data_IF_945994721337
#
_entry.id   IF_945994721337
#
_cell.length_a   1.000
_cell.length_b   1.000
_cell.length_c   1.000
_cell.angle_alpha   90.00
_cell.angle_beta   90.00
_cell.angle_gamma   90.00
#
_symmetry.space_group_name_H-M   'P 1'
#
loop_
_entity.id
_entity.type
_entity.pdbx_description
1 polymer ?
#
# COMPACT_ATOMS: atom_id res chain seq x y z
N UNK A 1 -12.03 9.21 11.00
CA UNK A 1 -12.64 10.43 12.80
C UNK A 1 -11.10 10.24 13.23
N UNK A 2 -10.18 11.30 13.04
CA UNK A 2 -8.97 11.25 14.14
C UNK A 2 -8.58 12.69 14.18
N UNK A 3 -7.69 12.63 15.77
CA UNK A 3 -7.01 14.26 15.77
C UNK A 3 -8.18 15.08 16.33
N UNK A 4 -10.03 14.62 16.47
CA UNK A 4 -10.45 15.89 16.67
C UNK A 4 -10.35 16.29 18.10
N UNK A 5 -9.66 17.23 18.27
CA UNK A 5 -9.56 17.57 20.16
C UNK A 5 -10.87 18.31 20.93
N UNK A 6 -11.40 17.78 21.89
CA UNK A 6 -12.64 17.86 22.22
C UNK A 6 -12.50 19.67 22.92
N UNK A 7 -13.11 20.66 22.15
CA UNK A 7 -12.79 22.11 22.32
C UNK A 7 -14.56 22.16 23.23
N UNK A 8 -14.31 22.54 24.23
CA UNK A 8 -15.25 23.73 24.86
C UNK A 8 -15.35 24.78 24.26
N UNK A 9 -16.60 25.15 23.60
CA UNK A 9 -17.56 25.74 22.82
C UNK A 9 -18.47 26.42 23.43
N UNK A 10 -18.63 27.78 23.57
CA UNK A 10 -19.49 28.90 23.87
C UNK A 10 -21.07 28.33 23.38
N UNK A 11 -22.23 28.27 24.11
CA UNK A 11 -23.32 28.36 23.55
C UNK A 11 -23.73 28.77 22.27
N UNK A 12 -23.41 30.46 22.19
CA UNK A 12 -23.31 31.13 20.70
C UNK A 12 -22.84 30.23 19.48
N UNK A 13 -21.30 29.94 19.77
CA UNK A 13 -20.63 29.76 18.95
C UNK A 13 -20.94 28.03 18.56
N UNK A 14 -21.39 27.41 19.18
CA UNK A 14 -21.96 26.25 18.93
C UNK A 14 -23.44 26.12 18.00
N UNK A 15 -24.45 27.23 18.51
CA UNK A 15 -25.18 27.43 17.71
C UNK A 15 -24.54 27.50 16.17
N UNK A 16 -23.68 28.84 16.11
CA UNK A 16 -23.33 28.87 15.10
C UNK A 16 -22.69 27.84 13.87
N UNK A 17 -21.83 27.15 14.35
CA UNK A 17 -21.10 25.78 14.14
C UNK A 17 -22.38 24.73 13.55
N UNK A 18 -23.62 24.88 14.55
CA UNK A 18 -24.69 23.79 13.89
C UNK A 18 -25.26 24.52 12.96
N UNK A 19 -25.68 25.72 12.81
CA UNK A 19 -26.47 26.84 11.74
C UNK A 19 -25.43 26.36 10.01
N UNK A 20 -23.97 26.22 10.11
CA UNK A 20 -22.78 26.07 9.31
C UNK A 20 -23.47 24.45 8.84
N UNK A 21 -23.49 23.76 9.63
CA UNK A 21 -23.07 22.39 10.02
C UNK A 21 -24.58 21.99 9.04
N UNK A 22 -25.69 22.23 9.29
CA UNK A 22 -26.64 22.32 8.61
C UNK A 22 -27.18 22.38 7.07
N UNK A 23 -26.73 23.85 7.14
CA UNK A 23 -26.67 24.10 5.44
C UNK A 23 -25.43 23.38 4.93
N UNK A 24 -24.24 22.91 5.37
CA UNK A 24 -23.43 22.02 4.72
C UNK A 24 -24.24 20.72 4.51
N UNK A 25 -24.82 20.32 5.19
CA UNK A 25 -25.46 18.70 5.37
C UNK A 25 -26.82 18.86 4.35
N UNK A 26 -27.96 20.36 3.98
CA UNK A 26 -28.10 20.41 3.09
C UNK A 26 -28.30 20.52 1.72
N UNK A 27 -26.61 21.13 1.60
CA UNK A 27 -26.36 21.47 0.42
C UNK A 27 -25.81 20.10 -0.14
N UNK A 28 -25.36 19.45 0.58
CA UNK A 28 -24.85 18.04 0.54
C UNK A 28 -25.69 17.06 -0.14
N UNK A 29 -27.33 16.91 0.51
CA UNK A 29 -28.23 16.17 0.18
C UNK A 29 -28.43 16.67 -1.13
N UNK A 30 -29.21 17.93 -1.46
CA UNK A 30 -29.31 18.38 -2.45
C UNK A 30 -28.30 17.70 -3.85
N UNK A 31 -27.23 17.83 -3.34
CA UNK A 31 -25.98 17.49 -4.72
C UNK A 31 -26.30 16.04 -4.76
N UNK A 32 -26.30 15.09 -3.60
CA UNK A 32 -26.31 13.93 -3.63
C UNK A 32 -27.60 13.17 -4.87
N UNK A 33 -28.74 14.18 -4.18
CA UNK A 33 -30.30 13.53 -4.86
C UNK A 33 -30.19 13.89 -6.00
N UNK A 34 -29.47 15.25 -6.49
CA UNK A 34 -29.36 15.31 -8.16
C UNK A 34 -28.45 14.46 -8.75
N UNK A 35 -27.29 14.15 -8.31
CA UNK A 35 -26.64 13.00 -8.99
C UNK A 35 -27.06 11.48 -8.96
N UNK A 36 -28.25 11.52 -8.04
CA UNK A 36 -28.61 10.29 -8.06
C UNK A 36 -29.60 9.86 -9.26
N UNK A 37 -30.48 10.89 -9.18
CA UNK A 37 -31.71 11.11 -9.68
C UNK A 37 -30.93 11.13 -11.81
N UNK A 38 -29.62 11.92 -12.18
CA UNK A 38 -28.93 11.64 -13.47
C UNK A 38 -28.06 9.79 -13.79
N UNK A 39 -27.90 9.60 -12.23
CA UNK A 39 -27.27 8.11 -12.48
C UNK A 39 -28.50 7.52 -12.98
N UNK A 40 -29.30 7.24 -12.29
CA UNK A 40 -31.14 6.76 -12.98
C UNK A 40 -31.00 6.76 -14.25
N UNK A 41 -30.90 7.98 -15.19
CA UNK A 41 -31.13 8.16 -16.31
C UNK A 41 -29.90 7.99 -16.91
N UNK A 42 -28.85 7.81 -16.65
CA UNK A 42 -28.07 7.64 -17.34
C UNK A 42 -26.95 8.83 -17.70
N UNK A 43 -27.17 9.94 -17.55
CA UNK A 43 -26.80 11.70 -17.99
C UNK A 43 -25.73 11.55 -17.69
N UNK A 44 -24.78 11.03 -18.39
CA UNK A 44 -23.15 11.23 -18.23
C UNK A 44 -22.44 12.67 -19.08
N UNK A 45 -23.03 13.54 -17.92
CA UNK A 45 -22.75 15.11 -18.97
C UNK A 45 -21.59 16.29 -17.99
N UNK A 46 -21.27 17.07 -18.19
CA UNK A 46 -20.45 17.68 -17.40
C UNK A 46 -21.02 18.47 -16.21
N UNK A 47 -22.06 18.52 -16.10
CA UNK A 47 -22.94 18.68 -14.87
C UNK A 47 -22.38 17.53 -13.90
N UNK A 48 -22.24 16.03 -14.27
CA UNK A 48 -22.69 15.45 -13.41
C UNK A 48 -20.70 15.31 -12.81
N UNK A 49 -20.07 16.02 -13.63
CA UNK A 49 -18.67 15.80 -13.15
C UNK A 49 -18.40 16.87 -12.40
N UNK A 50 -19.25 17.82 -12.83
CA UNK A 50 -19.14 19.60 -11.45
C UNK A 50 -19.76 18.78 -10.66
N UNK A 51 -20.98 18.02 -10.35
CA UNK A 51 -21.67 18.09 -9.11
C UNK A 51 -20.85 17.03 -7.74
N UNK A 52 -20.29 16.07 -9.11
CA UNK A 52 -19.57 14.56 -8.02
C UNK A 52 -18.36 15.26 -7.77
N UNK A 53 -17.73 16.68 -8.16
CA UNK A 53 -16.20 17.50 -7.98
C UNK A 53 -16.76 18.41 -6.47
N UNK A 54 -17.69 18.92 -6.72
CA UNK A 54 -17.96 19.99 -5.64
C UNK A 54 -18.25 18.95 -4.51
N UNK A 55 -19.00 17.52 -4.44
CA UNK A 55 -18.66 17.09 -2.82
C UNK A 55 -17.28 16.63 -2.76
N UNK A 56 -16.41 15.64 -3.70
CA UNK A 56 -15.61 15.46 -3.71
C UNK A 56 -13.66 15.63 -3.18
N UNK A 57 -14.28 17.29 -3.25
CA UNK A 57 -13.71 18.02 -2.86
C UNK A 57 -13.79 18.58 -1.56
N UNK A 58 -14.85 18.11 -0.95
CA UNK A 58 -15.40 18.44 0.56
C UNK A 58 -14.88 16.90 1.32
N UNK A 59 -15.26 15.91 0.49
CA UNK A 59 -15.42 14.67 1.29
C UNK A 59 -14.57 13.59 -0.09
N UNK A 60 -13.07 13.19 -0.06
CA UNK A 60 -12.66 12.61 -1.16
C UNK A 60 -13.16 10.92 -1.43
N UNK A 61 -13.72 10.28 0.02
CA UNK A 61 -14.00 9.20 0.49
C UNK A 61 -15.74 8.40 0.19
N UNK A 62 -16.16 9.42 -0.72
CA UNK A 62 -17.43 9.03 -1.00
C UNK A 62 -16.86 8.04 -2.58
N UNK A 63 -16.89 6.59 -2.53
CA UNK A 63 -16.56 5.67 -3.42
C UNK A 63 -17.11 6.16 -4.82
N UNK A 64 -18.33 6.06 -4.62
CA UNK A 64 -19.48 6.25 -5.86
C UNK A 64 -19.22 7.19 -6.49
N UNK A 65 -18.87 8.23 -5.73
CA UNK A 65 -18.77 9.88 -6.89
C UNK A 65 -17.64 9.41 -7.83
N UNK A 66 -16.36 8.78 -7.57
CA UNK A 66 -15.49 8.73 -8.25
C UNK A 66 -15.22 7.82 -9.71
N UNK A 67 -16.61 6.15 -8.96
CA UNK A 67 -16.61 5.39 -10.36
C UNK A 67 -17.71 6.38 -11.12
N UNK A 68 -18.44 7.50 -10.63
CA UNK A 68 -19.33 8.09 -12.05
C UNK A 68 -18.69 8.84 -12.81
N UNK A 69 -17.55 9.80 -12.34
CA UNK A 69 -16.76 10.51 -12.95
C UNK A 69 -15.57 9.68 -13.68
N UNK A 70 -15.08 8.33 -13.66
CA UNK A 70 -14.59 7.82 -14.18
C UNK A 70 -15.23 7.13 -15.31
N UNK A 71 -16.84 6.86 -15.53
CA UNK A 71 -17.88 7.05 -16.31
C UNK A 71 -17.81 8.30 -17.32
N UNK A 72 -18.08 9.73 -17.06
CA UNK A 72 -17.96 11.06 -17.67
C UNK A 72 -16.89 10.83 -18.51
N UNK A 73 -15.46 10.48 -18.28
CA UNK A 73 -14.36 10.77 -18.19
C UNK A 73 -13.78 9.23 -19.51
N UNK A 74 -14.45 8.28 -19.17
CA UNK A 74 -14.32 7.52 -20.53
C UNK A 74 -15.66 8.19 -21.47
N UNK A 75 -16.79 8.63 -21.47
CA UNK A 75 -17.84 8.93 -22.48
C UNK A 75 -16.59 10.41 -23.10
N UNK A 76 -16.23 11.03 -22.18
CA UNK A 76 -15.85 12.45 -23.05
C UNK A 76 -14.32 12.24 -23.84
N UNK A 77 -13.41 11.04 -23.05
CA UNK A 77 -12.26 10.71 -23.81
C UNK A 77 -12.67 10.26 -25.61
N UNK A 78 -13.75 9.47 -24.98
CA UNK A 78 -14.66 8.88 -26.82
C UNK A 78 -14.85 10.15 -27.66
N UNK A 79 -15.28 10.81 -27.02
CA UNK A 79 -15.60 11.82 -28.16
C UNK A 79 -14.58 12.62 -28.25
N UNK A 80 -13.09 12.76 -27.68
CA UNK A 80 -12.13 13.56 -28.65
C UNK A 80 -11.39 12.37 -29.14
N UNK A 81 -11.57 12.34 -30.41
CA UNK A 81 -11.02 11.26 -31.21
C UNK A 81 -9.26 12.04 -31.37
N UNK A 82 -9.24 13.29 -31.43
CA UNK A 82 -8.17 13.94 -31.49
C UNK A 82 -7.19 14.08 -30.96
N UNK A 83 -7.70 14.24 -28.84
CA UNK A 83 -6.43 13.86 -28.14
C UNK A 83 -6.45 13.02 -27.32
N UNK A 84 -7.31 12.28 -27.64
CA UNK A 84 -7.86 11.14 -26.39
C UNK A 84 -8.23 11.61 -25.26
N UNK A 85 -9.07 12.99 -24.88
CA UNK A 85 -9.10 13.28 -23.68
C UNK A 85 -7.83 13.59 -22.69
N UNK A 86 -6.54 14.00 -23.71
CA UNK A 86 -5.49 14.29 -22.52
C UNK A 86 -5.47 15.45 -21.60
N UNK A 87 -6.25 16.65 -22.47
CA UNK A 87 -6.31 17.80 -21.41
C UNK A 87 -7.71 17.50 -19.76
N UNK A 88 -8.68 16.41 -20.64
CA UNK A 88 -9.28 16.59 -19.32
C UNK A 88 -8.85 15.57 -18.55
N UNK A 89 -8.26 14.12 -18.66
CA UNK A 89 -7.24 13.59 -17.66
C UNK A 89 -6.13 14.46 -17.19
N UNK A 90 -5.32 15.60 -17.69
CA UNK A 90 -4.85 16.17 -16.55
C UNK A 90 -4.89 17.52 -15.34
N UNK A 91 -6.36 17.92 -16.24
CA UNK A 91 -7.19 18.16 -15.20
C UNK A 91 -8.27 17.44 -13.85
N UNK A 92 -8.44 16.42 -14.03
CA UNK A 92 -8.68 15.43 -13.38
C UNK A 92 -7.21 15.20 -12.05
N UNK A 93 -6.37 14.86 -12.61
CA UNK A 93 -4.98 14.66 -12.20
C UNK A 93 -5.28 15.77 -11.03
N UNK A 94 -5.20 17.08 -11.24
CA UNK A 94 -4.83 18.48 -10.51
C UNK A 94 -6.01 18.32 -9.69
N UNK A 95 -7.52 17.32 -9.69
CA UNK A 95 -8.51 17.53 -9.09
C UNK A 95 -8.24 16.40 -8.20
N UNK A 96 -7.41 15.19 -8.36
CA UNK A 96 -7.32 14.36 -7.07
C UNK A 96 -5.67 14.77 -6.26
N UNK A 97 -5.56 15.06 -7.09
CA UNK A 97 -4.06 16.14 -5.95
C UNK A 97 -5.03 17.31 -5.27
N UNK A 98 -5.82 18.18 -5.09
CA UNK A 98 -6.56 18.89 -4.71
C UNK A 98 -7.31 17.76 -3.54
N UNK A 99 -8.06 16.88 -3.68
CA UNK A 99 -8.73 15.87 -2.80
C UNK A 99 -7.83 15.54 -1.93
N UNK A 100 -6.15 15.18 -2.17
CA UNK A 100 -5.75 14.35 -1.65
C UNK A 100 -4.97 15.85 -0.79
N UNK A 101 -4.91 16.81 -0.68
CA UNK A 101 -4.70 17.78 0.38
C UNK A 101 -5.65 17.63 1.41
N UNK A 102 -7.12 17.58 1.18
CA UNK A 102 -8.10 17.47 2.12
C UNK A 102 -7.89 16.07 2.87
N UNK A 103 -7.75 14.61 2.66
CA UNK A 103 -7.56 13.67 2.94
C UNK A 103 -6.09 13.15 2.45
N UNK A 104 -5.22 12.99 2.74
CA UNK A 104 -4.28 12.48 2.05
C UNK A 104 -4.08 10.82 2.02
N UNK A 105 -4.87 10.27 3.19
CA UNK A 105 -5.24 8.81 3.17
C UNK A 105 -6.26 8.33 3.11
N UNK A 106 -7.18 9.44 1.62
CA UNK A 106 -7.83 9.01 0.95
C UNK A 106 -7.80 7.56 -0.15
N UNK A 107 -8.00 6.38 0.31
CA UNK A 107 -8.21 5.14 -0.26
C UNK A 107 -8.77 5.66 -2.03
N UNK A 108 -9.66 5.86 -2.44
CA UNK A 108 -10.40 6.27 -3.21
C UNK A 108 -9.67 7.07 -4.11
N UNK A 109 -9.18 8.57 -3.73
CA UNK A 109 -9.12 9.18 -4.19
C UNK A 109 -7.21 8.85 -4.56
N UNK A 110 -6.47 7.94 -4.30
CA UNK A 110 -5.54 7.19 -4.60
C UNK A 110 -5.60 6.27 -6.00
N UNK A 111 -6.50 5.57 -5.51
CA UNK A 111 -7.17 4.76 -6.42
C UNK A 111 -7.46 5.14 -7.80
N UNK A 112 -8.57 6.51 -7.63
CA UNK A 112 -8.79 6.64 -8.61
C UNK A 112 -7.59 7.67 -9.49
N UNK A 113 -6.67 8.46 -9.04
CA UNK A 113 -5.67 8.56 -9.51
C UNK A 113 -4.58 7.73 -10.15
N UNK A 114 -4.44 6.33 -9.89
CA UNK A 114 -4.24 5.35 -10.62
C UNK A 114 -4.94 5.12 -11.76
N UNK A 115 -5.87 4.71 -11.66
CA UNK A 115 -6.92 4.55 -13.11
C UNK A 115 -6.60 5.98 -14.33
N UNK A 116 -6.49 7.18 -13.58
CA UNK A 116 -6.37 8.17 -14.21
C UNK A 116 -5.27 8.21 -15.15
N UNK A 117 -4.48 7.68 -14.30
CA UNK A 117 -2.85 7.61 -15.30
C UNK A 117 -2.92 6.27 -15.85
N UNK A 118 -3.66 5.43 -15.67
CA UNK A 118 -3.63 4.30 -16.66
C UNK A 118 -4.40 4.52 -18.41
N UNK A 119 -5.20 5.56 -17.99
CA UNK A 119 -6.54 5.30 -18.90
C UNK A 119 -6.16 6.75 -20.04
N UNK A 120 -5.11 7.73 -19.17
CA UNK A 120 -4.73 8.97 -20.35
C UNK A 120 -3.93 8.48 -21.20
N UNK A 121 -4.10 9.31 -22.42
CA UNK A 121 -3.30 8.58 -23.68
C UNK A 121 -1.51 8.82 -23.37
N UNK A 122 -0.68 9.99 -22.38
CA UNK A 122 0.19 10.32 -22.21
C UNK A 122 0.20 10.45 -20.73
N UNK A 123 0.74 9.66 -19.85
CA UNK A 123 1.01 9.57 -18.48
C UNK A 123 2.40 9.95 -18.18
N UNK A 124 2.78 10.83 -17.58
CA UNK A 124 3.56 11.70 -16.74
C UNK A 124 4.18 10.60 -15.51
N UNK A 125 4.62 9.41 -15.76
CA UNK A 125 4.89 8.95 -14.69
C UNK A 125 6.33 9.83 -13.63
N UNK A 126 6.59 10.04 -14.26
CA UNK A 126 8.32 11.10 -13.54
C UNK A 126 7.82 11.95 -12.58
N UNK A 127 6.54 12.93 -13.16
CA UNK A 127 5.77 14.00 -12.58
C UNK A 127 5.14 13.31 -10.99
N UNK A 128 4.94 11.90 -11.08
CA UNK A 128 3.94 11.37 -10.28
C UNK A 128 4.92 10.52 -9.05
N UNK A 129 5.86 10.44 -9.53
CA UNK A 129 7.78 10.21 -8.41
C UNK A 129 7.35 11.21 -7.94
N UNK A 130 7.83 12.20 -8.15
CA UNK A 130 8.71 13.45 -7.66
C UNK A 130 7.30 13.91 -6.89
N UNK A 131 5.42 13.95 -7.27
CA UNK A 131 4.21 13.81 -6.30
C UNK A 131 4.45 13.04 -5.25
N UNK A 132 4.79 11.79 -5.06
CA UNK A 132 5.32 11.11 -4.10
C UNK A 132 6.23 11.62 -3.26
N UNK A 133 7.37 12.05 -3.61
CA UNK A 133 8.35 13.11 -3.00
C UNK A 133 8.03 14.45 -2.01
N UNK A 134 6.98 14.53 -2.84
CA UNK A 134 6.01 15.95 -1.89
C UNK A 134 5.47 14.92 -0.82
N UNK A 135 4.57 14.42 -0.90
CA UNK A 135 3.97 14.06 0.08
C UNK A 135 4.53 13.31 0.98
N UNK A 136 5.57 12.14 0.60
CA UNK A 136 6.15 11.81 1.98
C UNK A 136 7.31 12.97 2.33
N UNK A 137 7.69 14.25 2.16
CA UNK A 137 8.51 15.53 3.07
C UNK A 137 7.10 15.53 3.83
N UNK A 138 5.60 15.85 3.28
CA UNK A 138 4.74 16.17 4.38
C UNK A 138 4.22 15.67 5.21
N UNK A 139 4.10 13.95 5.04
CA UNK A 139 3.91 12.63 6.51
C UNK A 139 4.73 11.67 5.40
N UNK A 140 5.78 11.16 6.15
CA UNK A 140 6.91 10.43 5.50
C UNK A 140 6.32 8.94 5.96
N UNK A 141 5.06 9.14 7.21
CA UNK A 141 4.93 7.62 6.96
C UNK A 141 3.17 7.31 6.75
N UNK A 142 2.79 8.24 5.38
CA UNK A 142 1.65 7.76 4.60
C UNK A 142 1.82 6.59 3.92
N UNK A 143 1.43 5.74 4.46
CA UNK A 143 1.99 3.91 3.38
C UNK A 143 1.04 4.36 2.16
N UNK A 144 0.07 4.80 2.16
CA UNK A 144 -0.56 5.44 0.90
C UNK A 144 -0.26 5.55 -0.31
N UNK A 145 0.57 6.99 0.22
CA UNK A 145 1.87 7.38 -0.85
C UNK A 145 3.28 6.26 -0.60
N UNK A 146 3.65 5.83 0.20
CA UNK A 146 4.68 4.86 0.03
C UNK A 146 3.77 3.47 -1.11
N UNK A 147 2.78 3.49 -0.87
CA UNK A 147 2.16 2.01 -1.87
C UNK A 147 2.09 3.00 -3.46
N UNK A 148 1.62 3.81 -3.48
CA UNK A 148 1.24 4.38 -4.59
C UNK A 148 3.19 5.02 -5.68
N UNK A 149 3.94 5.29 -4.81
CA UNK A 149 5.32 5.64 -5.11
C UNK A 149 5.75 4.14 -5.73
N UNK A 150 5.91 3.00 -4.69
CA UNK A 150 5.86 1.51 -5.44
C UNK A 150 5.24 1.51 -6.59
N UNK A 151 3.89 1.94 -7.19
CA UNK A 151 3.07 1.75 -8.53
C UNK A 151 3.72 2.66 -9.54
N UNK A 152 4.17 3.38 -9.22
CA UNK A 152 4.49 4.66 -10.29
C UNK A 152 6.06 4.36 -10.71
N UNK A 153 6.91 4.44 -9.39
CA UNK A 153 8.10 3.94 -9.60
C UNK A 153 8.29 2.93 -10.86
N UNK A 154 7.85 1.91 -10.68
CA UNK A 154 7.91 0.57 -11.48
C UNK A 154 6.95 0.78 -13.07
N UNK A 155 6.03 2.00 -12.97
CA UNK A 155 5.58 1.98 -14.19
C UNK A 155 6.59 3.20 -14.99
N UNK A 156 7.62 3.95 -14.37
CA UNK A 156 8.49 5.06 -14.24
C UNK A 156 9.62 3.75 -15.18
N UNK A 157 9.57 3.12 -14.77
CA UNK A 157 10.98 2.17 -14.81
C UNK A 157 12.09 2.80 -14.04
N UNK A 158 11.77 3.19 -12.98
CA UNK A 158 12.65 3.69 -12.21
C UNK A 158 13.75 2.49 -11.24
N UNK A 159 14.85 2.21 -11.54
CA UNK A 159 15.73 1.08 -10.96
C UNK A 159 15.91 1.54 -9.83
N UNK A 160 15.72 0.03 -8.68
CA UNK A 160 15.87 -0.27 -7.60
C UNK A 160 16.80 0.67 -6.87
N UNK A 161 17.73 0.95 -7.66
CA UNK A 161 19.36 1.89 -6.80
C UNK A 161 18.55 2.88 -6.70
N UNK A 162 17.87 3.50 -7.18
CA UNK A 162 17.57 4.84 -6.80
C UNK A 162 16.50 5.09 -5.98
N UNK A 163 15.54 4.15 -6.04
CA UNK A 163 14.94 3.54 -4.34
C UNK A 163 15.24 3.18 -3.75
N UNK A 164 16.30 3.00 -3.51
CA UNK A 164 17.14 2.67 -2.49
C UNK A 164 18.03 3.93 -1.83
N UNK A 165 18.96 4.15 -2.93
CA UNK A 165 19.05 5.87 -2.36
C UNK A 165 18.07 6.72 -1.94
N UNK A 166 17.22 6.98 -2.32
CA UNK A 166 16.01 8.05 -1.67
C UNK A 166 15.58 7.26 -0.58
N UNK A 167 15.33 5.89 -0.22
CA UNK A 167 15.53 5.74 1.30
C UNK A 167 16.15 5.95 2.25
N UNK A 168 17.99 5.51 1.83
CA UNK A 168 18.94 6.17 2.36
C UNK A 168 18.27 7.76 3.05
N UNK A 169 18.38 8.38 1.98
CA UNK A 169 17.86 9.89 2.25
C UNK A 169 17.10 10.13 3.43
N UNK A 170 15.91 9.50 2.67
CA UNK A 170 14.47 9.51 4.20
C UNK A 170 15.01 9.62 5.59
N UNK A 171 15.62 7.93 5.61
CA UNK A 171 16.90 7.70 6.84
C UNK A 171 17.82 8.87 7.39
N UNK A 172 18.42 8.87 6.87
CA UNK A 172 19.36 10.22 7.25
C UNK A 172 18.64 11.72 7.88
N UNK A 173 17.80 11.68 7.27
CA UNK A 173 16.88 12.70 7.42
C UNK A 173 16.14 12.35 8.94
N UNK A 174 15.13 11.18 8.93
CA UNK A 174 14.60 10.96 10.05
C UNK A 174 14.86 9.23 9.82
N UNK A 175 15.47 8.66 11.53
CA UNK A 175 16.06 7.35 11.57
C UNK A 175 14.81 6.56 11.89
N UNK A 176 13.27 7.18 12.68
CA UNK A 176 12.45 6.69 12.99
C UNK A 176 11.44 6.47 11.79
N UNK A 177 11.81 6.66 10.38
CA UNK A 177 11.12 6.37 8.94
C UNK A 177 10.68 4.75 8.78
N UNK A 178 10.21 3.94 9.37
CA UNK A 178 9.74 2.72 9.61
C UNK A 178 9.25 2.37 7.97
N UNK A 179 8.92 3.21 7.15
CA UNK A 179 8.46 2.97 5.81
C UNK A 179 9.28 2.64 4.90
N UNK A 180 10.26 3.80 5.27
CA UNK A 180 11.54 3.66 4.27
C UNK A 180 12.28 2.28 4.46
N UNK A 181 12.67 2.02 6.06
CA UNK A 181 13.56 0.85 6.85
C UNK A 181 12.96 -0.79 6.16
N UNK A 182 11.20 -0.43 6.20
CA UNK A 182 10.81 -1.26 5.32
C UNK A 182 11.06 -1.62 3.70
N UNK A 183 10.71 -0.61 3.13
CA UNK A 183 11.11 -0.72 1.76
C UNK A 183 12.50 -0.82 1.30
N UNK A 184 13.04 -0.38 2.16
CA UNK A 184 15.11 -1.27 2.27
C UNK A 184 14.81 -2.46 2.06
N UNK A 185 14.15 -3.27 3.20
CA UNK A 185 14.12 -5.06 3.35
C UNK A 185 13.49 -5.32 2.34
N UNK A 186 12.81 -4.75 1.09
CA UNK A 186 12.27 -5.11 0.04
C UNK A 186 13.28 -4.87 -1.47
N UNK A 187 14.05 -3.52 -1.06
CA UNK A 187 15.19 -3.21 -2.35
C UNK A 187 16.61 -4.39 -2.61
N UNK A 188 16.69 -4.70 -1.01
CA UNK A 188 18.31 -5.16 -0.87
C UNK A 188 18.00 -6.41 -1.69
N UNK A 189 17.19 -7.41 -0.99
CA UNK A 189 17.09 -8.65 -2.20
C UNK A 189 17.37 -8.51 -3.40
N UNK A 190 16.51 -7.58 -3.78
CA UNK A 190 16.54 -7.20 -5.55
C UNK A 190 18.17 -7.07 -6.17
N UNK A 191 18.66 -6.27 -5.28
CA UNK A 191 20.14 -5.74 -5.69
C UNK A 191 21.23 -6.33 -5.32
N UNK A 192 21.58 -6.58 -4.11
CA UNK A 192 22.60 -7.85 -3.78
C UNK A 192 21.93 -9.04 -2.83
N UNK A 193 21.50 -9.68 -3.45
CA UNK A 193 21.20 -11.02 -3.34
C UNK A 193 22.46 -11.85 -2.72
N UNK A 194 22.29 -12.80 -1.79
CA UNK A 194 22.99 -13.45 -1.31
C UNK A 194 23.17 -15.04 -2.65
N UNK A 195 24.16 -15.35 -3.14
CA UNK A 195 24.27 -16.44 -3.94
C UNK A 195 24.38 -17.49 -3.69
N UNK A 196 25.07 -17.74 -2.26
CA UNK A 196 25.85 -18.90 -2.16
C UNK A 196 24.53 -19.72 -0.88
N UNK A 197 23.61 -18.82 -0.54
CA UNK A 197 23.11 -19.44 0.64
C UNK A 197 21.36 -18.48 0.31
N UNK A 198 20.62 -19.27 0.00
CA UNK A 198 19.23 -18.71 -0.48
C UNK A 198 18.28 -18.44 0.78
N UNK A 199 18.62 -19.22 1.73
CA UNK A 199 18.08 -18.66 3.32
C UNK A 199 18.44 -17.47 3.67
N UNK A 200 19.33 -16.31 3.43
CA UNK A 200 19.87 -15.40 3.60
C UNK A 200 19.28 -14.50 2.68
N UNK A 201 18.81 -13.52 2.73
CA UNK A 201 17.61 -12.21 1.55
C UNK A 201 18.77 -11.63 0.87
N UNK A 202 19.99 -11.19 1.89
CA UNK A 202 21.23 -10.35 1.00
C UNK A 202 22.59 -10.98 1.18
N UNK A 203 23.81 -10.43 0.69
CA UNK A 203 24.87 -10.58 0.26
C UNK A 203 25.96 -10.31 1.84
N UNK A 204 27.28 -11.49 2.43
CA UNK A 204 27.54 -11.36 3.71
C UNK A 204 28.12 -9.52 3.75
N UNK A 205 28.37 -8.90 2.59
CA UNK A 205 28.93 -7.67 2.51
C UNK A 205 28.05 -6.49 2.85
N UNK A 206 26.47 -6.97 2.18
CA UNK A 206 25.64 -5.43 2.10
C UNK A 206 24.61 -5.69 3.65
N UNK A 207 24.93 -7.32 4.56
CA UNK A 207 24.62 -6.91 5.27
C UNK A 207 25.74 -6.70 6.63
N UNK A 208 26.73 -6.55 6.16
CA UNK A 208 27.73 -5.60 7.48
C UNK A 208 27.58 -4.11 7.12
N UNK A 209 27.39 -3.77 6.00
CA UNK A 209 27.21 -2.15 5.86
C UNK A 209 25.45 -1.90 6.43
N UNK A 210 24.32 -2.87 6.45
CA UNK A 210 23.31 -2.19 6.82
C UNK A 210 23.23 -2.63 9.00
N UNK A 211 24.48 -3.31 9.01
CA UNK A 211 23.92 -3.41 10.66
C UNK A 211 24.99 -2.14 10.59
N UNK A 212 26.02 -1.77 10.31
CA UNK A 212 26.52 -0.41 10.26
C UNK A 212 25.07 0.37 10.67
N UNK A 213 24.98 0.84 9.66
CA UNK A 213 24.23 1.60 9.90
C UNK A 213 22.66 1.69 10.56
N UNK A 214 22.04 0.64 10.58
CA UNK A 214 21.04 0.45 12.00
C UNK A 214 21.76 0.40 12.87
N UNK A 215 22.98 0.05 13.43
CA UNK A 215 22.92 0.35 14.96
C UNK A 215 23.86 2.01 15.04
N UNK A 216 23.86 2.53 14.05
CA UNK A 216 24.34 4.07 14.32
C UNK A 216 22.66 4.59 14.66
N UNK A 217 21.36 4.09 13.62
CA UNK A 217 20.21 4.48 13.72
C UNK A 217 19.79 3.94 15.43
N UNK A 218 19.80 3.20 16.23
CA UNK A 218 19.63 2.51 17.47
C UNK A 218 19.97 3.42 18.54
N UNK A 219 21.60 3.69 18.57
CA UNK A 219 22.03 4.21 19.03
C UNK A 219 21.80 5.75 19.49
N UNK A 220 21.57 6.27 17.66
CA UNK A 220 21.08 7.80 17.95
C UNK A 220 19.61 7.84 18.81
N UNK A 221 18.64 7.39 18.55
CA UNK A 221 17.19 7.12 19.34
C UNK A 221 17.01 5.74 19.93
N UNK A 222 17.63 5.70 20.97
CA UNK A 222 17.20 4.01 21.35
C UNK A 222 15.64 3.77 22.08
N UNK A 223 14.71 5.01 21.63
CA UNK A 223 13.92 4.68 21.56
C UNK A 223 12.74 4.48 20.59
N UNK A 224 13.64 4.80 19.49
CA UNK A 224 12.91 4.25 17.97
C UNK A 224 12.82 2.83 17.73
N UNK A 225 11.70 2.42 18.07
CA UNK A 225 11.47 0.85 17.34
C UNK A 225 11.74 0.55 15.64
N UNK A 226 12.19 1.33 15.22
CA UNK A 226 12.19 1.07 13.74
C UNK A 226 13.18 0.30 13.15
N UNK A 227 14.67 0.96 14.19
CA UNK A 227 15.28 0.35 13.93
C UNK A 227 15.69 -0.59 14.44
N UNK A 228 15.07 -0.99 15.85
CA UNK A 228 15.33 -2.38 16.00
C UNK A 228 14.11 -3.26 15.48
N UNK A 229 13.54 -3.50 14.89
CA UNK A 229 12.78 -4.01 13.72
C UNK A 229 13.86 -4.46 12.79
N UNK A 230 14.31 -3.11 12.13
CA UNK A 230 15.21 -3.60 10.92
C UNK A 230 16.10 -4.52 10.92
N UNK A 231 16.93 -3.91 11.85
CA UNK A 231 17.91 -5.16 12.98
C UNK A 231 17.60 -6.71 13.12
N UNK A 232 16.56 -6.67 13.72
CA UNK A 232 15.91 -8.21 13.74
C UNK A 232 15.67 -8.72 12.62
N UNK A 233 15.30 -7.93 11.60
CA UNK A 233 14.74 -8.72 10.11
C UNK A 233 16.06 -8.79 9.43
N UNK A 234 17.39 -7.88 9.46
CA UNK A 234 19.04 -8.28 9.09
C UNK A 234 19.82 -10.10 9.88
N UNK A 235 19.11 -9.66 11.28
CA UNK A 235 19.86 -10.67 11.70
C UNK A 235 19.13 -11.92 11.96
N UNK A 236 18.18 -12.07 10.75
CA UNK A 236 17.65 -13.54 10.24
C UNK A 236 16.50 -13.82 11.36
N UNK A 237 15.05 -14.22 10.94
CA UNK A 237 14.13 -14.80 11.28
C UNK A 237 14.75 -15.74 9.86
N UNK A 238 15.39 -16.74 9.92
CA UNK A 238 15.87 -17.93 9.31
C UNK A 238 14.28 -18.77 9.57
N UNK A 239 13.48 -18.67 8.13
CA UNK A 239 12.41 -19.43 8.19
C UNK A 239 13.48 -20.75 8.52
N UNK A 240 12.98 -22.02 9.80
CA UNK A 240 14.10 -23.39 9.42
C UNK A 240 13.93 -24.10 8.54
N UNK A 241 13.98 -24.62 8.11
CA UNK A 241 14.69 -25.63 6.13
C UNK A 241 13.62 -26.83 6.85
N UNK A 242 12.64 -26.91 5.92
CA UNK A 242 11.85 -28.09 5.80
C UNK A 242 12.57 -29.40 5.87
N UNK A 243 12.43 -29.91 7.49
CA UNK A 243 13.44 -30.94 7.76
C UNK A 243 12.25 -31.67 8.74
N UNK A 244 12.94 -32.69 9.38
CA UNK A 244 12.20 -34.07 10.35
C UNK A 244 12.51 -33.52 11.71
N UNK A 245 11.88 -33.11 12.53
CA UNK A 245 11.50 -32.75 13.82
C UNK A 245 12.00 -33.49 14.76
N UNK A 246 11.36 -34.75 14.51
CA UNK A 246 11.20 -36.03 15.14
C UNK A 246 10.34 -36.84 14.05
N UNK A 247 10.72 -38.39 14.56
CA UNK A 247 9.77 -39.50 14.29
C UNK A 247 9.76 -40.63 15.58
N UNK A 248 8.36 -40.69 15.73
CA UNK A 248 8.53 -41.85 16.08
C UNK A 248 7.57 -42.78 15.99
N UNK A 249 7.95 -44.38 16.38
CA UNK A 249 7.00 -45.47 16.17
C UNK A 249 6.41 -46.15 17.44
N UNK A 250 5.12 -46.69 17.64
CA UNK A 250 4.41 -47.11 18.67
C UNK A 250 3.92 -48.92 17.91
N UNK A 251 4.69 -49.52 18.21
CA UNK A 251 4.76 -51.04 17.29
C UNK A 251 3.56 -51.83 17.77
N UNK A 252 3.25 -51.43 18.85
CA UNK A 252 2.04 -51.81 20.11
C UNK A 252 0.61 -51.73 19.24
N UNK A 253 0.83 -50.36 19.00
CA UNK A 253 -0.38 -49.52 18.28
C UNK A 253 -0.67 -49.36 16.94
N UNK A 254 0.80 -49.98 16.38
CA UNK A 254 0.83 -49.69 14.53
C UNK A 254 0.68 -48.51 13.93
N UNK A 255 1.32 -47.56 14.89
CA UNK A 255 1.19 -46.06 14.47
C UNK A 255 2.26 -45.25 14.64
N UNK A 256 2.82 -44.75 13.39
CA UNK A 256 4.43 -44.15 13.26
C UNK A 256 3.65 -42.17 13.45
N UNK A 257 4.21 -41.65 14.03
CA UNK A 257 3.98 -39.84 14.01
C UNK A 257 5.41 -39.61 13.56
N UNK A 258 5.05 -38.63 12.86
CA UNK A 258 6.38 -38.05 11.95
C UNK A 258 5.84 -36.10 12.09
N UNK A 259 6.94 -35.50 12.79
CA UNK A 259 6.59 -33.88 13.03
C UNK A 259 7.94 -33.14 12.18
N UNK A 260 7.56 -32.45 11.17
CA UNK A 260 8.65 -31.27 10.55
C UNK A 260 8.71 -30.07 11.74
N UNK A 261 10.00 -29.60 11.30
CA UNK A 261 10.64 -28.38 11.59
C UNK A 261 9.47 -27.03 11.40
N UNK A 262 8.81 -27.24 10.51
CA UNK A 262 7.72 -25.82 9.94
C UNK A 262 6.09 -27.28 9.63
N UNK A 263 4.96 -26.12 9.59
CA UNK A 263 4.00 -27.20 9.23
C UNK A 263 4.02 -27.37 7.34
N UNK A 264 3.74 -29.37 7.45
CA UNK A 264 3.66 -29.62 5.68
C UNK A 264 2.23 -30.00 5.54
N UNK A 265 1.39 -30.04 4.91
CA UNK A 265 0.42 -30.05 4.61
C UNK A 265 0.39 -31.37 3.23
N UNK A 266 0.81 -32.88 3.82
CA UNK A 266 0.79 -33.99 3.17
C UNK A 266 -0.11 -34.50 2.04
N UNK A 267 -1.22 -33.69 2.15
CA UNK A 267 -2.56 -34.38 1.07
C UNK A 267 -2.49 -33.80 -0.24
N UNK A 268 -1.81 -32.32 -0.20
CA UNK A 268 -1.67 -31.72 -1.45
C UNK A 268 -0.36 -31.26 -1.56
N UNK A 269 0.48 -32.56 -1.50
CA UNK A 269 1.92 -32.22 -2.06
C UNK A 269 1.88 -33.49 -2.60
N UNK A 270 2.80 -34.10 -3.47
CA UNK A 270 3.64 -35.31 -3.94
C UNK A 270 4.30 -35.73 -3.00
N UNK A 271 4.35 -35.55 -1.87
CA UNK A 271 5.15 -35.63 -0.78
C UNK A 271 5.06 -37.32 -0.65
N UNK A 272 5.79 -37.94 -1.48
CA UNK A 272 6.24 -39.28 -0.40
C UNK A 272 7.20 -39.50 0.71
N UNK A 273 6.69 -40.42 1.34
CA UNK A 273 7.30 -40.68 2.96
C UNK A 273 7.73 -41.73 2.68
N UNK A 274 8.56 -42.88 2.10
CA UNK A 274 9.33 -44.11 2.28
C UNK A 274 10.32 -44.50 3.46
N UNK A 275 9.61 -45.02 3.74
CA UNK A 275 10.22 -46.27 5.79
C UNK A 275 10.69 -47.22 5.34
N UNK A 276 11.83 -47.28 4.82
CA UNK A 276 12.36 -48.64 4.95
C UNK A 276 11.68 -50.56 5.40
N UNK A 277 11.11 -51.16 4.87
CA UNK A 277 10.80 -51.62 5.75
C UNK A 277 9.33 -52.36 5.99
N UNK A 278 8.37 -50.79 5.84
CA UNK A 278 6.91 -50.57 6.00
C UNK A 278 6.22 -50.86 4.67
N UNK A 279 5.49 -51.17 4.59
CA UNK A 279 4.58 -51.12 2.95
C UNK A 279 3.65 -49.52 2.78
N UNK A 280 4.47 -49.15 1.93
CA UNK A 280 4.19 -47.84 1.74
C UNK A 280 2.71 -47.15 1.74
N UNK A 281 1.54 -47.97 1.62
CA UNK A 281 0.22 -47.53 1.58
C UNK A 281 -0.87 -46.80 2.99
N UNK A 282 -0.09 -46.44 3.05
CA UNK A 282 0.11 -45.43 5.08
C UNK A 282 -0.91 -44.06 4.38
N UNK A 283 -2.23 -44.25 4.98
CA UNK A 283 -3.43 -43.15 4.99
C UNK A 283 -2.85 -42.25 6.27
N UNK A 284 -1.81 -41.18 5.60
CA UNK A 284 -1.19 -39.71 6.16
C UNK A 284 -2.42 -39.01 7.30
N UNK A 285 -2.51 -39.09 8.56
CA UNK A 285 -3.42 -37.97 8.74
C UNK A 285 -2.67 -37.32 9.73
N UNK A 286 -3.19 -35.97 9.36
CA UNK A 286 -2.87 -34.61 10.45
C UNK A 286 -3.69 -35.15 11.56
N UNK A 287 -2.62 -35.35 12.86
CA UNK A 287 -3.20 -35.23 14.34
C UNK A 287 -3.90 -33.64 14.39
#
# INVERSE_FOLDING_TARGET
>A
MHGRLKVRTSAEEATRKQKERNAKAAAFRAGMERILAKKERAELDEELLVLTGKILSANPDVATLWNLRRQCLQTFAKADEETGGQSLFDKDLSFTEMCLQVNPKSYCAWHHRCWVLENCPTPNWDKEVELCTKYLKMDERNFHCWDYRRYVVAKANVPPSKELEFCTEKIQNNFSNYSSWHYRSKLLPILHPNQEDASRPISEEKLKEELELVLTAAFTDPGDSSAWFYQRWLLGYSQPELDLAAFRMDTAKGLAVVTFTRPVNLKHKDAKLEIEGLNTNANWQSA
#
